data_IF_248889793924
#
_entry.id   IF_248889793924
#
_cell.length_a   1.000
_cell.length_b   1.000
_cell.length_c   1.000
_cell.angle_alpha   90.00
_cell.angle_beta   90.00
_cell.angle_gamma   90.00
#
_symmetry.space_group_name_H-M   'P 1'
#
loop_
_entity.id
_entity.type
_entity.pdbx_description
1 polymer ?
#
# COMPACT_ATOMS: atom_id res chain seq x y z
N UNK A 1 -23.76 -24.06 16.32
CA UNK A 1 -23.66 -22.24 16.51
C UNK A 1 -22.91 -21.96 15.41
N UNK A 2 -23.17 -21.00 14.28
CA UNK A 2 -22.69 -20.82 13.31
C UNK A 2 -21.57 -19.42 13.60
N UNK A 3 -20.46 -19.57 13.49
CA UNK A 3 -19.63 -18.63 13.96
C UNK A 3 -19.02 -18.16 12.49
N UNK A 4 -19.80 -16.76 12.45
CA UNK A 4 -19.27 -16.22 11.13
C UNK A 4 -18.08 -15.56 11.65
N UNK A 5 -16.72 -15.74 10.92
CA UNK A 5 -15.37 -15.19 11.10
C UNK A 5 -15.09 -14.25 9.86
N UNK A 6 -15.76 -12.96 10.08
CA UNK A 6 -14.88 -11.87 9.33
C UNK A 6 -14.49 -11.05 9.89
N UNK A 7 -12.87 -11.27 8.65
CA UNK A 7 -11.51 -10.49 9.15
C UNK A 7 -11.90 -8.99 9.19
N UNK A 8 -12.35 -8.06 10.16
CA UNK A 8 -12.39 -7.34 9.83
C UNK A 8 -10.92 -6.38 9.60
N UNK A 9 -10.49 -5.60 8.98
CA UNK A 9 -9.60 -4.60 8.78
C UNK A 9 -9.78 -3.79 9.45
N UNK A 10 -9.65 -3.24 10.98
CA UNK A 10 -10.46 -2.11 11.29
C UNK A 10 -9.14 -0.71 10.55
N UNK A 11 -9.34 -0.57 10.29
CA UNK A 11 -8.43 1.02 9.95
C UNK A 11 -9.19 2.17 10.74
N UNK A 12 -7.82 2.49 11.62
CA UNK A 12 -8.03 3.61 12.80
C UNK A 12 -8.55 4.53 12.11
N UNK A 13 -9.26 5.53 12.43
CA UNK A 13 -9.99 6.92 12.26
C UNK A 13 -8.65 8.17 12.62
N UNK A 14 -8.29 8.40 11.79
CA UNK A 14 -7.27 9.82 11.60
C UNK A 14 -8.17 11.04 11.53
N UNK A 15 -8.07 11.48 12.94
CA UNK A 15 -8.45 12.97 13.22
C UNK A 15 -7.28 14.21 12.69
N UNK A 16 -7.61 14.86 11.51
CA UNK A 16 -6.27 15.69 10.87
C UNK A 16 -6.51 16.99 11.22
N UNK A 17 -5.96 17.71 12.35
CA UNK A 17 -6.09 18.54 12.72
C UNK A 17 -5.22 19.39 11.83
N UNK A 18 -5.78 20.13 11.21
CA UNK A 18 -5.16 21.15 10.42
C UNK A 18 -3.91 22.28 10.91
N UNK A 19 -2.89 22.19 11.11
CA UNK A 19 -1.80 23.22 11.44
C UNK A 19 -1.45 24.25 10.25
N UNK A 20 -2.65 25.44 10.73
CA UNK A 20 -1.46 26.78 9.82
C UNK A 20 -0.55 26.90 10.22
N UNK A 21 0.74 26.80 9.56
CA UNK A 21 1.97 27.12 9.78
C UNK A 21 2.37 28.85 8.98
N UNK A 22 2.75 29.89 9.47
CA UNK A 22 2.79 31.30 9.08
C UNK A 22 4.48 31.34 8.38
N UNK A 23 3.75 32.39 7.85
CA UNK A 23 5.51 32.56 6.42
C UNK A 23 6.53 33.13 7.10
N UNK A 24 7.17 32.80 6.67
CA UNK A 24 9.06 33.13 6.70
C UNK A 24 9.70 33.19 5.64
N UNK A 25 10.00 34.07 4.79
CA UNK A 25 10.43 34.37 3.69
C UNK A 25 12.01 34.50 4.11
N UNK A 26 12.79 33.19 2.98
CA UNK A 26 13.91 33.78 3.04
C UNK A 26 14.79 32.60 2.02
N UNK A 27 15.24 32.44 1.05
CA UNK A 27 16.40 32.04 -0.30
C UNK A 27 16.83 31.02 -0.68
N UNK A 28 16.84 31.16 -1.77
CA UNK A 28 17.27 30.15 -2.53
C UNK A 28 16.68 28.50 -2.99
N UNK A 29 15.19 28.90 -3.82
CA UNK A 29 14.61 28.03 -4.99
C UNK A 29 16.00 27.71 -5.87
N UNK A 30 17.16 26.60 -6.14
CA UNK A 30 17.32 25.73 -6.73
C UNK A 30 16.58 24.31 -7.24
N UNK A 31 15.91 24.67 -8.10
CA UNK A 31 15.00 22.98 -8.27
C UNK A 31 15.47 22.60 -9.18
N UNK A 32 16.86 22.16 -9.32
CA UNK A 32 16.67 21.38 -10.39
C UNK A 32 15.64 19.84 -10.37
N UNK A 33 14.16 20.22 -11.41
CA UNK A 33 13.45 19.01 -11.38
C UNK A 33 14.36 18.03 -12.05
N UNK A 34 14.24 16.67 -11.08
CA UNK A 34 14.62 15.35 -11.47
C UNK A 34 13.50 14.58 -12.18
N UNK A 35 14.11 13.73 -13.35
CA UNK A 35 12.44 12.69 -13.22
C UNK A 35 12.61 11.74 -12.21
N UNK A 36 11.28 11.10 -12.23
CA UNK A 36 10.90 10.37 -11.12
C UNK A 36 12.08 9.15 -11.02
N UNK A 37 12.52 8.95 -12.15
CA UNK A 37 13.68 7.82 -11.97
C UNK A 37 14.85 7.88 -11.86
N UNK A 38 15.08 9.09 -11.96
CA UNK A 38 16.27 10.19 -11.10
C UNK A 38 16.35 9.91 -9.84
N UNK A 39 15.14 10.73 -9.49
CA UNK A 39 14.65 10.81 -8.08
C UNK A 39 15.25 9.43 -7.05
N UNK A 40 14.41 8.55 -7.35
CA UNK A 40 14.40 7.05 -6.68
C UNK A 40 15.98 6.54 -7.30
N UNK A 41 16.47 6.98 -8.46
CA UNK A 41 17.74 6.18 -8.92
C UNK A 41 17.32 4.85 -9.55
N UNK A 42 16.27 4.54 -10.36
CA UNK A 42 15.16 3.50 -10.56
C UNK A 42 16.61 3.22 -11.12
N UNK A 43 16.71 1.70 -10.94
CA UNK A 43 17.81 0.71 -12.39
C UNK A 43 17.10 -0.40 -12.07
N UNK A 44 17.56 -1.01 -13.43
CA UNK A 44 16.91 -2.66 -13.44
C UNK A 44 17.05 -3.46 -12.63
N UNK A 45 18.04 -3.57 -11.87
CA UNK A 45 18.14 -4.34 -10.21
C UNK A 45 17.22 -4.22 -9.19
N UNK A 46 16.82 -5.29 -8.29
CA UNK A 46 16.32 -5.16 -7.28
C UNK A 46 17.23 -4.07 -6.38
N UNK A 47 16.18 -3.37 -6.25
CA UNK A 47 17.28 -1.97 -4.97
C UNK A 47 16.27 -2.03 -3.84
N UNK A 48 15.78 -3.14 -3.24
CA UNK A 48 15.01 -3.26 -2.29
C UNK A 48 16.03 -3.63 -1.14
N UNK A 49 15.90 -3.11 0.07
CA UNK A 49 16.66 -2.96 1.38
C UNK A 49 15.77 -3.50 2.39
N UNK A 50 15.50 -4.67 3.09
CA UNK A 50 15.10 -5.42 4.23
C UNK A 50 15.74 -4.77 5.61
N UNK A 51 15.04 -4.40 6.56
CA UNK A 51 16.14 -4.40 8.03
C UNK A 51 14.74 -4.42 9.01
N UNK A 52 15.19 -4.89 10.12
CA UNK A 52 14.11 -5.88 10.70
C UNK A 52 14.72 -5.70 12.21
N UNK A 53 13.97 -5.52 13.02
CA UNK A 53 14.18 -5.46 14.60
C UNK A 53 14.43 -6.60 14.94
N UNK A 54 15.59 -6.58 15.93
CA UNK A 54 16.60 -8.17 16.74
C UNK A 54 15.52 -9.05 16.97
N UNK A 55 13.97 -8.60 17.44
CA UNK A 55 13.10 -9.62 17.39
C UNK A 55 12.43 -10.07 16.78
N UNK A 56 12.22 -9.97 15.27
CA UNK A 56 11.95 -10.45 14.31
C UNK A 56 13.00 -11.63 13.66
N UNK A 57 12.12 -12.68 13.58
CA UNK A 57 12.70 -14.51 13.35
C UNK A 57 13.22 -13.60 11.90
N UNK A 58 14.14 -14.27 11.48
CA UNK A 58 15.16 -14.40 10.54
C UNK A 58 14.34 -14.77 9.07
N UNK A 59 13.70 -16.03 9.07
CA UNK A 59 12.76 -16.54 8.51
C UNK A 59 11.68 -15.39 7.75
N UNK A 60 11.01 -14.76 8.94
CA UNK A 60 9.88 -13.68 8.33
C UNK A 60 10.65 -12.55 7.76
N UNK A 61 11.64 -12.10 7.97
CA UNK A 61 12.28 -10.99 7.36
C UNK A 61 12.99 -11.47 6.20
N UNK A 62 13.13 -12.96 6.00
CA UNK A 62 13.36 -13.36 5.16
C UNK A 62 12.26 -13.60 3.95
N UNK A 63 11.28 -14.05 4.09
CA UNK A 63 9.87 -13.48 3.44
C UNK A 63 9.55 -12.83 3.22
N UNK A 64 9.47 -11.92 3.92
CA UNK A 64 9.33 -10.06 3.28
C UNK A 64 9.98 -9.99 2.02
N UNK A 65 11.64 -9.98 2.08
CA UNK A 65 12.70 -10.04 1.09
C UNK A 65 12.35 -10.72 -0.28
N UNK A 66 11.78 -12.12 -0.04
CA UNK A 66 11.69 -12.52 -0.94
C UNK A 66 9.56 -12.18 -1.92
N UNK A 67 9.15 -11.47 -0.84
CA UNK A 67 8.12 -11.16 -1.79
C UNK A 67 8.25 -9.92 -2.11
N UNK A 68 9.21 -8.67 -1.86
CA UNK A 68 9.13 -8.04 -2.18
C UNK A 68 10.28 -7.96 -3.53
N UNK A 69 10.86 -8.85 -4.18
CA UNK A 69 11.75 -9.15 -4.73
C UNK A 69 10.75 -10.11 -5.65
N UNK A 70 9.98 -10.64 -5.46
CA UNK A 70 8.98 -11.05 -6.68
C UNK A 70 8.14 -9.82 -7.40
N UNK A 71 7.64 -8.68 -6.50
CA UNK A 71 7.36 -7.48 -6.62
C UNK A 71 7.76 -6.82 -7.46
N UNK A 72 8.97 -6.86 -7.38
CA UNK A 72 10.48 -6.16 -8.53
C UNK A 72 10.21 -6.65 -9.67
N UNK A 73 10.21 -8.41 -9.52
CA UNK A 73 10.26 -9.12 -10.95
C UNK A 73 9.25 -9.08 -11.62
N UNK A 74 7.83 -8.83 -10.83
CA UNK A 74 6.51 -9.19 -11.54
C UNK A 74 6.14 -7.04 -12.26
N UNK A 75 6.57 -6.15 -11.55
CA UNK A 75 6.01 -4.83 -11.95
C UNK A 75 7.31 -4.19 -12.77
N UNK A 76 7.76 -3.86 -11.62
CA UNK A 76 9.07 -2.80 -12.34
C UNK A 76 9.77 -2.68 -11.10
N UNK A 77 10.77 -2.00 -11.42
CA UNK A 77 11.69 -1.40 -9.92
C UNK A 77 11.15 -0.13 -9.77
N UNK A 78 10.96 0.24 -8.21
CA UNK A 78 10.63 1.50 -7.37
C UNK A 78 11.94 2.34 -7.87
N UNK A 79 12.90 1.86 -8.27
CA UNK A 79 14.19 2.69 -7.24
C UNK A 79 14.57 2.13 -6.05
N UNK A 80 15.67 3.04 -5.10
CA UNK A 80 15.97 3.19 -3.93
C UNK A 80 14.84 2.64 -2.87
N UNK A 81 14.55 1.24 -2.00
CA UNK A 81 13.35 1.22 -1.14
C UNK A 81 14.20 0.60 0.39
N UNK A 82 13.89 1.16 0.94
CA UNK A 82 13.73 0.65 2.46
C UNK A 82 12.61 0.19 3.01
N UNK A 83 12.41 -1.14 3.53
CA UNK A 83 11.59 -1.49 3.87
C UNK A 83 11.70 -1.97 5.61
N UNK A 84 11.36 -1.31 6.60
CA UNK A 84 11.32 -1.69 8.10
C UNK A 84 10.61 -2.53 8.57
N UNK A 85 10.64 -3.43 9.26
CA UNK A 85 9.92 -4.85 9.61
C UNK A 85 10.33 -4.58 11.02
N UNK A 86 9.14 -4.18 11.82
CA UNK A 86 8.99 -4.24 13.48
C UNK A 86 8.37 -5.56 14.13
N UNK A 87 8.77 -6.04 15.14
CA UNK A 87 8.94 -6.78 15.87
C UNK A 87 7.68 -6.27 17.02
N UNK A 88 7.47 -6.98 17.90
CA UNK A 88 6.58 -6.65 19.13
C UNK A 88 7.43 -6.32 20.84
N UNK A 89 8.97 -6.81 20.23
CA UNK A 89 9.67 -6.13 21.29
C UNK A 89 9.97 -4.41 21.34
N UNK A 90 9.33 -3.89 22.41
CA UNK A 90 9.80 -2.54 22.82
C UNK A 90 11.03 -1.62 22.54
N UNK A 91 12.29 -2.99 23.31
CA UNK A 91 13.73 -2.63 23.11
C UNK A 91 14.33 -2.51 22.09
N UNK A 92 14.25 -3.78 20.99
CA UNK A 92 13.91 -4.07 20.12
C UNK A 92 13.79 -2.81 18.74
N UNK A 93 12.27 -2.26 19.18
CA UNK A 93 11.66 -1.19 18.04
C UNK A 93 12.45 -0.02 18.19
N UNK A 94 13.12 0.25 19.61
CA UNK A 94 14.03 1.20 19.60
C UNK A 94 15.29 1.41 19.52
N UNK A 95 15.64 0.32 19.46
CA UNK A 95 17.05 -0.05 18.95
C UNK A 95 17.21 0.09 16.80
N UNK A 96 15.99 -0.32 16.35
CA UNK A 96 15.92 -0.19 15.22
C UNK A 96 15.73 1.57 14.78
N UNK A 97 15.08 1.86 15.43
CA UNK A 97 14.52 3.44 15.35
C UNK A 97 15.61 3.94 15.30
N UNK A 98 17.09 3.73 16.51
CA UNK A 98 17.98 4.19 16.60
C UNK A 98 19.16 4.26 15.16
N UNK A 99 19.38 3.27 14.71
CA UNK A 99 20.02 2.81 13.16
C UNK A 99 19.11 3.14 12.51
N UNK A 100 17.72 3.71 12.38
CA UNK A 100 17.19 4.23 11.26
C UNK A 100 17.64 5.89 11.38
N UNK A 101 17.80 6.56 13.17
CA UNK A 101 18.42 7.75 12.94
C UNK A 101 19.79 7.84 12.35
N UNK A 102 20.64 6.97 12.94
CA UNK A 102 21.94 6.73 13.27
C UNK A 102 22.29 7.21 11.33
N UNK A 103 21.44 6.17 10.23
CA UNK A 103 21.99 6.30 9.37
C UNK A 103 21.14 7.16 8.63
N UNK A 104 20.01 7.84 8.60
CA UNK A 104 19.65 9.67 8.47
C UNK A 104 20.84 10.36 8.72
N UNK A 105 21.24 10.35 9.58
CA UNK A 105 22.19 11.65 10.15
C UNK A 105 23.57 11.41 9.54
N UNK A 106 23.85 10.36 9.13
CA UNK A 106 24.79 9.84 8.43
C UNK A 106 25.15 10.07 6.66
N UNK A 107 24.09 9.95 6.82
CA UNK A 107 23.46 10.64 5.21
C UNK A 107 23.14 12.04 4.92
N UNK A 108 23.20 12.79 6.08
CA UNK A 108 22.70 14.40 5.89
C UNK A 108 21.01 14.39 5.59
N UNK A 109 20.59 13.33 5.82
CA UNK A 109 19.11 12.93 5.39
C UNK A 109 18.01 14.04 6.28
N UNK A 110 18.33 13.63 7.92
CA UNK A 110 17.66 14.45 8.83
C UNK A 110 18.96 15.23 10.25
N UNK A 111 18.33 15.93 10.91
CA UNK A 111 19.28 16.20 12.07
C UNK A 111 18.56 15.25 12.74
N UNK A 112 19.45 14.81 13.84
CA UNK A 112 19.62 13.79 15.49
C UNK A 112 18.06 13.61 15.70
N UNK A 113 17.65 14.95 16.02
CA UNK A 113 16.52 15.64 16.77
C UNK A 113 15.58 15.06 16.25
N UNK A 114 15.60 15.94 14.60
CA UNK A 114 14.57 15.56 14.11
C UNK A 114 13.72 13.97 13.36
N UNK A 115 14.59 13.20 13.37
CA UNK A 115 14.69 11.62 13.44
C UNK A 115 13.92 11.04 14.57
N UNK A 116 14.53 11.39 15.57
CA UNK A 116 13.91 10.96 16.85
C UNK A 116 12.31 11.81 17.54
N UNK A 117 12.42 12.53 17.07
CA UNK A 117 10.50 13.34 16.89
C UNK A 117 9.84 12.18 15.94
N UNK A 118 10.22 11.70 15.08
CA UNK A 118 10.05 11.39 14.10
C UNK A 118 9.64 9.46 14.00
N UNK A 119 10.40 9.12 14.93
CA UNK A 119 10.96 7.49 15.36
C UNK A 119 9.70 7.53 16.62
N UNK A 120 9.16 8.80 17.32
CA UNK A 120 8.00 8.61 18.33
C UNK A 120 7.15 8.81 17.78
N UNK A 121 6.66 9.38 16.44
CA UNK A 121 5.52 9.83 15.83
C UNK A 121 4.67 8.95 16.19
N UNK A 122 3.28 9.12 16.48
CA UNK A 122 2.43 8.34 16.77
C UNK A 122 1.40 7.74 15.37
N UNK A 123 1.58 8.72 14.14
CA UNK A 123 1.18 9.07 12.94
C UNK A 123 2.29 8.09 12.03
N UNK A 124 2.45 6.92 12.64
CA UNK A 124 3.63 6.13 11.31
C UNK A 124 5.11 6.15 12.02
N UNK A 125 5.58 6.20 13.48
CA UNK A 125 6.51 5.87 13.94
C UNK A 125 6.86 4.28 13.89
N UNK A 126 8.29 3.82 14.26
CA UNK A 126 8.74 2.75 14.61
C UNK A 126 7.87 2.17 15.72
N UNK A 127 7.75 3.04 17.09
CA UNK A 127 6.81 2.77 17.93
C UNK A 127 5.26 2.40 17.64
N UNK A 128 4.52 2.76 17.02
CA UNK A 128 3.45 2.32 16.35
C UNK A 128 3.29 1.10 16.20
N UNK A 129 4.03 0.65 15.03
CA UNK A 129 4.21 -0.24 14.20
C UNK A 129 4.53 -1.46 14.86
N UNK A 130 5.21 -1.13 16.00
CA UNK A 130 5.71 -2.40 17.12
C UNK A 130 4.49 -2.37 17.85
N UNK A 131 3.78 -1.05 18.57
CA UNK A 131 2.39 -1.26 19.59
C UNK A 131 1.59 -2.01 18.82
N UNK A 132 1.44 -2.27 17.50
CA UNK A 132 0.46 -3.00 16.68
C UNK A 132 0.79 -4.59 16.76
N UNK A 133 1.61 -4.71 16.58
CA UNK A 133 2.14 -6.34 16.85
C UNK A 133 1.93 -6.90 18.08
N UNK A 134 2.40 -5.72 18.98
CA UNK A 134 2.05 -6.07 20.42
C UNK A 134 0.85 -6.68 20.87
N UNK A 135 0.06 -5.64 20.61
CA UNK A 135 -1.44 -5.27 20.95
C UNK A 135 -2.04 -6.58 20.15
N UNK A 136 -1.48 -6.95 19.33
CA UNK A 136 -2.22 -8.32 18.31
C UNK A 136 -2.07 -9.87 18.97
N UNK A 137 -1.12 -9.78 19.31
CA UNK A 137 -0.25 -11.18 20.07
C UNK A 137 -1.06 -10.67 21.77
N UNK A 138 -1.24 -9.79 22.36
CA UNK A 138 -1.81 -9.88 23.92
C UNK A 138 -3.20 -9.86 23.52
N UNK A 139 -4.00 -9.23 22.93
CA UNK A 139 -5.50 -9.40 22.96
C UNK A 139 -5.31 -11.12 22.02
N UNK A 140 -4.96 -11.60 21.25
CA UNK A 140 -5.32 -12.59 20.59
C UNK A 140 -6.04 -12.06 18.95
N UNK A 141 -6.39 -10.94 19.02
CA UNK A 141 -6.83 -10.31 17.88
C UNK A 141 -5.64 -9.91 16.76
N UNK A 142 -5.92 -10.85 15.91
CA UNK A 142 -4.95 -10.58 14.14
C UNK A 142 -5.48 -8.98 13.84
N UNK A 143 -4.37 -7.75 14.26
CA UNK A 143 -4.37 -7.04 13.45
C UNK A 143 -2.78 -6.86 12.62
N UNK A 144 -2.53 -6.48 11.67
CA UNK A 144 -1.12 -5.62 11.50
C UNK A 144 -1.42 -4.62 10.72
N UNK A 145 -0.52 -3.83 10.66
CA UNK A 145 -0.30 -2.52 9.59
C UNK A 145 0.85 -2.44 9.29
N UNK A 146 1.03 -1.72 8.19
CA UNK A 146 2.53 -1.43 6.70
C UNK A 146 1.66 -0.09 6.29
N UNK A 147 2.64 0.92 6.12
CA UNK A 147 2.69 1.74 4.78
C UNK A 147 4.01 2.65 4.17
N UNK A 148 3.94 3.29 3.30
CA UNK A 148 4.47 3.99 2.61
C UNK A 148 4.57 5.21 3.47
N UNK A 149 5.80 5.63 4.34
CA UNK A 149 6.32 6.56 4.64
C UNK A 149 7.23 7.61 4.40
N UNK A 150 7.23 7.80 3.05
CA UNK A 150 7.51 8.98 2.33
C UNK A 150 8.86 8.52 1.98
N UNK A 151 10.24 9.75 2.48
CA UNK A 151 11.72 9.45 1.92
C UNK A 151 11.77 9.78 0.62
N UNK A 152 11.01 10.58 0.01
CA UNK A 152 11.11 10.99 -1.90
C UNK A 152 12.71 11.75 -1.53
N UNK A 153 12.33 13.10 -0.83
CA UNK A 153 13.55 13.89 0.24
C UNK A 153 14.81 13.22 0.14
N UNK A 154 15.07 12.21 0.26
CA UNK A 154 16.27 11.21 0.53
C UNK A 154 16.17 10.20 -0.92
N UNK A 155 15.66 10.49 -1.65
CA UNK A 155 15.38 9.72 -2.68
C UNK A 155 15.51 8.10 -2.99
N UNK A 156 14.38 8.41 -1.67
CA UNK A 156 14.65 6.46 -1.28
C UNK A 156 12.96 6.48 -1.51
N UNK A 157 12.01 5.07 -1.12
CA UNK A 157 10.86 4.70 -0.54
C UNK A 157 11.12 4.01 0.59
N UNK A 158 10.69 5.01 1.73
CA UNK A 158 10.32 4.37 3.18
C UNK A 158 9.33 3.69 3.20
N UNK A 159 9.15 2.35 3.90
CA UNK A 159 8.16 1.60 4.47
C UNK A 159 8.58 1.09 5.69
N UNK A 160 7.35 0.53 6.36
CA UNK A 160 7.68 0.02 7.43
C UNK A 160 6.16 -0.58 7.37
N UNK A 161 6.60 -1.94 8.71
CA UNK A 161 4.97 -2.93 9.31
C UNK A 161 5.25 -3.12 10.49
N UNK A 162 4.40 -3.15 11.20
CA UNK A 162 4.02 -4.48 12.39
C UNK A 162 4.86 -5.74 12.16
N UNK A 163 4.75 -6.60 12.69
CA UNK A 163 5.22 -7.88 12.48
C UNK A 163 4.85 -8.77 12.19
N UNK A 164 4.48 -9.20 10.94
CA UNK A 164 4.09 -9.93 9.80
C UNK A 164 3.61 -11.28 10.43
N UNK A 165 2.11 -10.94 10.88
CA UNK A 165 1.93 -12.32 12.12
C UNK A 165 1.48 -13.86 11.43
N UNK A 166 1.50 -13.47 9.73
CA UNK A 166 1.18 -14.59 9.43
C UNK A 166 2.57 -15.84 8.94
N UNK A 167 3.33 -14.62 8.64
CA UNK A 167 5.03 -15.18 8.59
C UNK A 167 5.59 -16.01 9.62
N UNK A 168 4.85 -15.30 10.68
CA UNK A 168 5.35 -15.41 12.12
C UNK A 168 4.94 -16.60 12.90
N UNK A 169 3.91 -17.27 11.89
CA UNK A 169 2.88 -18.45 12.47
C UNK A 169 2.38 -18.03 13.85
N UNK A 170 1.59 -16.53 13.68
CA UNK A 170 0.66 -16.19 15.16
C UNK A 170 -0.75 -16.04 14.80
N UNK A 171 -1.27 -16.66 15.79
CA UNK A 171 -3.18 -16.10 15.68
C UNK A 171 -3.68 -16.86 14.60
N UNK A 172 -3.42 -17.81 14.12
CA UNK A 172 -3.87 -18.77 12.67
C UNK A 172 -3.96 -17.94 11.56
N UNK A 173 -3.58 -16.91 11.18
CA UNK A 173 -3.14 -16.45 10.13
C UNK A 173 -2.54 -16.89 8.95
N UNK A 174 -2.65 -16.64 7.88
CA UNK A 174 -2.24 -17.62 6.69
C UNK A 174 -1.04 -16.40 6.20
N UNK A 175 0.13 -16.45 6.24
CA UNK A 175 1.42 -15.81 5.54
C UNK A 175 1.15 -15.29 4.01
N UNK A 176 0.10 -15.73 3.17
CA UNK A 176 -0.77 -15.40 2.24
C UNK A 176 -1.12 -14.02 2.56
N UNK A 177 -1.59 -13.80 3.20
CA UNK A 177 -2.12 -12.31 3.99
C UNK A 177 -0.93 -11.36 3.57
N UNK A 178 -0.29 -11.71 4.61
CA UNK A 178 1.26 -10.49 4.74
C UNK A 178 1.52 -10.09 3.00
N UNK A 179 1.81 -11.58 2.59
CA UNK A 179 2.39 -11.43 0.96
C UNK A 179 1.27 -10.28 0.33
N UNK A 180 0.19 -10.58 0.74
CA UNK A 180 -0.76 -9.37 -0.23
C UNK A 180 -0.49 -8.10 0.84
N UNK A 181 -0.34 -8.09 1.64
CA UNK A 181 0.04 -6.87 2.22
C UNK A 181 1.70 -5.85 1.75
N UNK A 182 2.40 -6.68 1.70
CA UNK A 182 3.77 -5.98 1.29
C UNK A 182 3.50 -5.98 -0.14
N UNK A 183 2.92 -6.78 -1.09
CA UNK A 183 2.41 -6.69 -1.96
C UNK A 183 2.00 -5.28 -2.52
N UNK A 184 0.78 -4.57 -1.59
CA UNK A 184 0.24 -3.56 -1.23
C UNK A 184 1.28 -2.25 -1.21
N UNK A 185 1.91 -2.74 -0.20
CA UNK A 185 3.01 -1.06 0.08
C UNK A 185 3.77 -1.54 -1.10
N UNK A 186 4.20 -2.33 -1.64
CA UNK A 186 5.37 -2.38 -2.85
C UNK A 186 4.65 -1.71 -4.11
N UNK A 187 3.04 -1.70 -4.55
CA UNK A 187 2.36 -1.02 -5.20
C UNK A 187 2.55 0.55 -5.35
N UNK A 188 2.51 0.94 -4.33
CA UNK A 188 2.60 2.55 -3.98
C UNK A 188 3.85 2.79 -4.29
N UNK A 189 5.21 2.36 -3.76
CA UNK A 189 6.67 2.61 -4.55
C UNK A 189 6.35 2.76 -6.07
N UNK A 190 5.57 1.51 -6.81
CA UNK A 190 5.74 1.55 -8.04
C UNK A 190 4.98 2.95 -8.74
N UNK A 191 3.68 3.32 -7.80
CA UNK A 191 3.08 4.88 -8.17
C UNK A 191 3.86 6.04 -7.84
N UNK A 192 4.47 5.83 -7.01
CA UNK A 192 5.68 7.11 -6.78
C UNK A 192 6.67 7.42 -7.92
N UNK A 193 7.38 6.22 -7.75
CA UNK A 193 8.47 5.52 -9.22
C UNK A 193 8.02 6.34 -10.49
N UNK A 194 7.49 7.10 -10.45
CA UNK A 194 6.46 7.57 -11.73
C UNK A 194 6.32 9.13 -11.26
N UNK A 195 6.04 9.87 -10.35
CA UNK A 195 6.14 11.23 -10.02
C UNK A 195 6.79 11.59 -9.13
N UNK A 196 7.08 12.78 -9.31
CA UNK A 196 7.22 13.76 -8.55
C UNK A 196 6.78 14.31 -7.68
N UNK A 197 7.30 14.26 -5.79
CA UNK A 197 6.94 14.76 -4.80
C UNK A 197 6.37 16.52 -5.34
N UNK A 198 5.27 16.92 -4.34
CA UNK A 198 5.21 18.56 -4.79
C UNK A 198 6.12 19.02 -3.03
N UNK A 199 5.68 19.83 -3.56
CA UNK A 199 6.58 20.79 -1.74
C UNK A 199 5.80 20.76 -0.59
N UNK A 200 5.02 20.01 -0.72
CA UNK A 200 4.19 19.49 0.77
C UNK A 200 3.55 17.77 0.62
N UNK A 201 4.17 17.10 -0.33
CA UNK A 201 3.97 15.74 -0.53
C UNK A 201 4.00 15.25 -1.42
N UNK A 202 3.12 13.92 -2.12
CA UNK A 202 2.13 13.66 -3.19
C UNK A 202 1.66 14.40 -3.99
N UNK A 203 2.13 14.72 -4.84
CA UNK A 203 1.70 15.84 -5.53
C UNK A 203 -0.15 15.52 -5.39
N UNK A 204 -1.09 15.86 -5.70
CA UNK A 204 -2.59 15.20 -5.24
C UNK A 204 -3.05 15.44 -6.90
N UNK A 205 -2.94 16.61 -7.50
CA UNK A 205 -2.97 16.48 -8.78
C UNK A 205 -2.91 15.55 -9.61
N UNK A 206 -1.62 14.99 -9.28
CA UNK A 206 -0.78 14.09 -10.21
C UNK A 206 -0.88 12.74 -9.75
N UNK A 207 -0.77 12.15 -8.39
CA UNK A 207 -1.68 11.34 -7.79
C UNK A 207 -2.48 10.76 -7.95
N UNK A 208 -3.70 11.40 -7.90
CA UNK A 208 -5.41 11.19 -8.23
C UNK A 208 -6.00 11.38 -6.89
N UNK A 209 -7.35 10.12 -6.79
CA UNK A 209 -8.24 10.23 -5.59
C UNK A 209 -7.85 8.93 -5.17
N UNK A 210 -8.04 9.25 -3.51
CA UNK A 210 -7.90 8.23 -2.89
C UNK A 210 -8.58 6.18 -3.22
N UNK A 211 -9.72 6.16 -3.85
CA UNK A 211 -10.24 5.38 -4.96
C UNK A 211 -9.07 4.78 -5.66
N UNK A 212 -8.49 5.99 -6.48
CA UNK A 212 -7.63 5.06 -7.49
C UNK A 212 -6.05 4.38 -6.97
N UNK A 213 -5.93 5.56 -5.74
CA UNK A 213 -4.23 5.00 -5.59
C UNK A 213 -4.36 4.02 -4.23
N UNK A 214 -5.11 3.93 -3.77
CA UNK A 214 -5.54 2.60 -2.93
C UNK A 214 -5.86 1.58 -3.48
N UNK A 215 -7.02 1.98 -4.09
CA UNK A 215 -8.17 0.47 -4.63
C UNK A 215 -6.98 -0.29 -5.82
N UNK A 216 -6.04 0.91 -6.53
CA UNK A 216 -5.27 -0.05 -7.48
C UNK A 216 -3.91 -0.68 -6.81
N UNK A 217 -3.66 -0.36 -5.59
CA UNK A 217 -2.56 -1.25 -4.88
C UNK A 217 -3.33 -2.42 -3.83
N UNK A 218 -4.81 -2.24 -3.84
CA UNK A 218 -5.56 -3.90 -3.50
C UNK A 218 -5.78 -5.03 -4.67
N UNK A 219 -5.90 -3.84 -5.50
CA UNK A 219 -6.32 -4.88 -7.16
C UNK A 219 -4.95 -5.32 -7.53
N UNK A 220 -3.88 -4.54 -7.40
CA UNK A 220 -2.85 -5.30 -8.01
C UNK A 220 -2.06 -6.11 -7.08
N UNK A 221 -2.09 -6.25 -5.41
CA UNK A 221 -1.54 -7.31 -4.87
C UNK A 221 -2.41 -8.61 -4.51
N UNK A 222 -3.75 -8.36 -4.93
CA UNK A 222 -4.65 -9.64 -5.03
C UNK A 222 -4.52 -9.87 -5.93
N UNK A 223 -4.14 -9.14 -7.40
CA UNK A 223 -3.92 -10.37 -8.97
C UNK A 223 -2.58 -11.37 -8.94
N UNK A 224 -2.16 -10.31 -8.38
CA UNK A 224 -0.31 -10.82 -8.40
C UNK A 224 0.23 -11.87 -7.14
N UNK A 225 -0.45 -11.25 -6.24
CA UNK A 225 -0.46 -12.51 -4.98
C UNK A 225 -0.89 -13.67 -5.78
N UNK A 226 -2.25 -13.86 -6.33
CA UNK A 226 -2.81 -15.18 -6.46
C UNK A 226 -2.00 -15.58 -7.97
N UNK A 227 -1.72 -14.92 -8.79
CA UNK A 227 -0.66 -15.18 -10.04
C UNK A 227 0.78 -16.09 -9.88
N UNK A 228 1.09 -15.20 -8.67
CA UNK A 228 3.02 -16.36 -8.48
C UNK A 228 2.70 -17.47 -7.35
N UNK A 229 1.36 -17.19 -6.38
CA UNK A 229 0.99 -18.41 -5.79
C UNK A 229 0.52 -19.43 -7.00
N UNK A 230 -0.21 -19.30 -7.66
CA UNK A 230 -0.39 -20.60 -8.28
C UNK A 230 1.00 -20.95 -9.46
N UNK A 231 2.02 -19.64 -9.97
CA UNK A 231 2.77 -20.26 -10.85
C UNK A 231 3.74 -20.99 -9.95
N UNK A 232 3.89 -20.83 -8.17
CA UNK A 232 4.95 -21.61 -7.40
C UNK A 232 5.75 -20.27 -7.20
N UNK A 233 6.01 -19.12 -7.84
CA UNK A 233 6.78 -17.94 -7.59
C UNK A 233 6.87 -17.09 -6.09
N UNK A 234 5.74 -17.42 -5.43
CA UNK A 234 5.31 -17.10 -4.32
C UNK A 234 5.01 -18.44 -3.46
N UNK A 235 5.79 -18.72 -1.75
CA UNK A 235 5.62 -19.90 -1.35
C UNK A 235 3.95 -19.28 -1.04
N UNK A 236 3.29 -20.90 -0.58
CA UNK A 236 2.18 -21.17 -0.03
C UNK A 236 2.86 -21.86 1.41
N UNK A 237 1.99 -21.02 2.44
CA UNK A 237 2.17 -20.85 3.50
C UNK A 237 1.61 -21.74 4.16
N UNK A 238 0.30 -22.23 4.00
CA UNK A 238 -0.87 -23.11 4.54
C UNK A 238 -0.67 -23.64 5.77
N UNK A 239 -0.41 -22.14 6.49
CA UNK A 239 -0.33 -22.39 7.95
C UNK A 239 -1.63 -21.52 9.42
N UNK A 240 -2.33 -21.09 8.11
CA UNK A 240 -3.92 -20.67 8.85
C UNK A 240 -4.58 -21.89 9.20
N UNK A 241 -5.57 -21.63 10.36
CA UNK A 241 -6.47 -22.63 10.43
C UNK A 241 -7.66 -22.80 9.62
N UNK A 242 -7.63 -22.03 8.83
CA UNK A 242 -8.66 -22.42 7.37
C UNK A 242 -7.78 -22.18 6.20
N UNK A 243 -8.27 -23.20 4.99
CA UNK A 243 -7.96 -22.91 3.99
C UNK A 243 -7.72 -21.70 3.31
N UNK A 244 -6.48 -20.89 2.57
CA UNK A 244 -6.55 -19.80 1.84
C UNK A 244 -7.49 -19.36 1.08
N UNK A 245 -7.93 -18.85 0.85
CA UNK A 245 -9.28 -18.30 -0.32
C UNK A 245 -8.62 -17.91 -1.58
N UNK A 246 -9.40 -18.68 -2.28
CA UNK A 246 -8.83 -18.07 -3.57
C UNK A 246 -9.20 -17.02 -3.82
N UNK A 247 -8.59 -16.21 -4.98
CA UNK A 247 -9.03 -15.00 -5.47
C UNK A 247 -10.48 -14.42 -5.80
N UNK A 248 -11.26 -15.25 -6.38
CA UNK A 248 -12.95 -15.21 -6.73
C UNK A 248 -13.13 -15.39 -5.40
N UNK A 249 -13.59 -15.80 -4.49
CA UNK A 249 -13.63 -16.18 -2.30
C UNK A 249 -12.76 -14.69 -2.46
N UNK A 250 -12.19 -14.41 -2.21
CA UNK A 250 -11.36 -13.41 -1.70
C UNK A 250 -11.94 -11.92 -2.15
N UNK A 251 -12.25 -11.69 -3.43
CA UNK A 251 -12.78 -10.39 -4.10
C UNK A 251 -14.34 -10.49 -3.92
N UNK A 252 -15.18 -11.99 -4.08
CA UNK A 252 -16.42 -12.05 -3.38
C UNK A 252 -16.80 -10.98 -2.20
N UNK A 253 -15.44 -11.61 -1.74
CA UNK A 253 -16.20 -11.39 0.04
C UNK A 253 -16.10 -9.57 0.08
N UNK A 254 -14.86 -9.10 -0.28
CA UNK A 254 -14.68 -7.70 -0.88
C UNK A 254 -15.55 -6.99 -1.57
N UNK A 255 -16.63 -7.41 -2.62
CA UNK A 255 -17.53 -7.35 -3.05
C UNK A 255 -18.93 -6.56 -1.95
N UNK A 256 -19.06 -8.11 -1.48
CA UNK A 256 -20.08 -8.06 -0.45
C UNK A 256 -20.20 -7.05 0.35
N UNK A 257 -18.19 -6.43 0.95
CA UNK A 257 -18.23 -5.28 2.24
C UNK A 257 -18.44 -4.06 1.47
N UNK A 258 -17.99 -3.97 -0.09
CA UNK A 258 -18.60 -2.78 -0.68
C UNK A 258 -19.74 -2.16 -0.73
N UNK A 259 -20.73 -3.46 -1.30
CA UNK A 259 -22.53 -3.42 -1.13
C UNK A 259 -23.11 -2.97 0.48
N UNK A 260 -22.30 -3.35 1.86
CA UNK A 260 -22.91 -3.06 2.67
C UNK A 260 -22.03 -1.38 3.45
N UNK A 261 -21.02 -1.13 3.09
CA UNK A 261 -20.11 0.08 3.20
C UNK A 261 -21.16 1.38 2.58
N UNK A 262 -21.43 0.94 1.38
CA UNK A 262 -22.31 1.68 0.47
C UNK A 262 -23.47 2.50 1.00
N UNK A 263 -23.81 1.82 1.76
CA UNK A 263 -24.95 2.36 2.44
C UNK A 263 -24.72 3.45 3.04
N UNK A 264 -24.11 3.68 3.71
CA UNK A 264 -23.17 4.85 4.50
C UNK A 264 -22.57 5.84 3.94
N UNK A 265 -22.66 6.16 2.48
CA UNK A 265 -21.59 6.57 0.97
C UNK A 265 -22.15 7.17 0.27
N UNK A 266 -22.23 8.32 0.04
CA UNK A 266 -22.75 8.41 -1.14
C UNK A 266 -21.66 8.10 -2.50
N UNK A 267 -20.99 7.95 -2.95
CA UNK A 267 -20.83 7.24 -3.97
C UNK A 267 -19.96 5.81 -3.84
N UNK A 268 -19.78 5.22 -5.07
CA UNK A 268 -19.01 3.76 -4.62
C UNK A 268 -16.87 4.39 -4.57
N UNK A 269 -17.29 5.24 -5.45
CA UNK A 269 -15.61 5.73 -5.24
C UNK A 269 -15.19 6.72 -4.75
N UNK A 270 -15.22 7.08 -3.07
CA UNK A 270 -14.95 8.39 -2.59
C UNK A 270 -13.39 8.77 -2.68
N UNK A 271 -13.15 10.21 -2.67
CA UNK A 271 -12.30 10.80 -2.96
C UNK A 271 -10.91 11.07 -2.50
N UNK A 272 -11.53 11.09 -0.77
CA UNK A 272 -10.74 11.09 0.78
C UNK A 272 -10.52 10.08 1.37
N UNK A 273 -9.25 10.11 2.08
CA UNK A 273 -8.41 9.34 2.96
C UNK A 273 -9.46 9.39 4.55
N UNK A 274 -9.54 8.23 5.39
CA UNK A 274 -10.18 8.05 6.46
C UNK A 274 -11.37 8.80 6.40
N UNK A 275 -12.30 8.85 7.58
CA UNK A 275 -13.84 8.97 7.78
C UNK A 275 -14.19 7.61 7.54
N UNK A 276 -15.36 7.68 7.49
CA UNK A 276 -16.99 6.60 7.68
C UNK A 276 -16.84 5.34 6.51
N UNK A 277 -16.45 6.06 4.99
CA UNK A 277 -16.20 6.01 3.45
C UNK A 277 -14.90 5.68 3.25
N UNK A 278 -14.12 5.62 4.20
CA UNK A 278 -12.36 5.02 3.69
C UNK A 278 -12.36 3.47 3.09
N UNK A 279 -12.76 3.05 4.01
CA UNK A 279 -12.50 1.46 3.79
C UNK A 279 -13.42 1.26 2.59
N UNK A 280 -14.40 2.13 2.04
CA UNK A 280 -14.70 1.63 0.61
C UNK A 280 -13.91 2.58 -0.45
N UNK A 281 -13.46 3.43 -0.50
CA UNK A 281 -12.32 4.12 -1.59
C UNK A 281 -11.09 2.57 -1.49
N UNK A 282 -10.74 1.93 -0.78
CA UNK A 282 -9.76 0.49 -1.03
C UNK A 282 -10.59 -0.49 -1.75
N UNK A 283 -11.68 -0.69 -1.17
CA UNK A 283 -12.36 -2.34 -1.65
C UNK A 283 -13.16 -1.79 -2.70
N UNK A 284 -13.93 -0.79 -3.19
CA UNK A 284 -14.42 0.02 -4.38
C UNK A 284 -13.47 0.38 -4.81
N UNK A 285 -12.69 0.90 -5.04
CA UNK A 285 -11.85 1.30 -5.60
C UNK A 285 -10.90 0.01 -6.28
N UNK A 286 -10.54 -1.10 -5.33
CA UNK A 286 -10.75 -2.29 -5.85
C UNK A 286 -11.04 -3.18 -7.04
N UNK A 287 -11.99 -2.82 -6.95
CA UNK A 287 -13.20 -3.21 -7.91
C UNK A 287 -13.29 -2.22 -9.44
N UNK A 288 -13.22 -0.79 -8.99
CA UNK A 288 -13.04 -0.11 -10.19
C UNK A 288 -11.70 -0.71 -11.33
N UNK A 289 -10.94 -0.70 -10.04
CA UNK A 289 -9.59 -0.61 -11.06
C UNK A 289 -9.37 -2.51 -11.62
N UNK A 290 -10.31 -3.42 -10.83
CA UNK A 290 -10.57 -4.12 -11.72
C UNK A 290 -11.23 -4.36 -13.26
N UNK A 291 -12.19 -3.67 -12.91
CA UNK A 291 -13.34 -3.21 -14.25
C UNK A 291 -12.53 -2.31 -15.19
N UNK A 292 -11.21 -1.38 -14.91
CA UNK A 292 -10.69 -1.00 -16.32
C UNK A 292 -9.33 -2.08 -16.51
N UNK A 293 -8.91 -2.70 -16.21
CA UNK A 293 -8.17 -3.74 -16.16
C UNK A 293 -8.82 -4.95 -17.14
N UNK A 294 -9.82 -5.21 -16.80
CA UNK A 294 -10.73 -6.19 -17.58
C UNK A 294 -11.03 -5.63 -18.65
N UNK A 295 -11.62 -3.99 -18.73
CA UNK A 295 -11.64 -3.48 -20.05
C UNK A 295 -10.86 -3.16 -21.30
N UNK A 296 -9.16 -2.87 -20.18
CA UNK A 296 -8.35 -2.38 -20.86
C UNK A 296 -7.31 -3.23 -21.42
N UNK A 297 -7.19 -4.19 -20.55
CA UNK A 297 -5.70 -4.93 -20.47
C UNK A 297 -5.38 -5.13 -18.90
N UNK A 298 -4.88 -6.20 -18.52
CA UNK A 298 -4.34 -6.06 -16.97
C UNK A 298 -3.11 -5.31 -16.81
N UNK A 299 -2.40 -4.96 -17.60
CA UNK A 299 -1.05 -4.37 -17.68
C UNK A 299 -1.55 -3.40 -18.00
N UNK A 300 -2.48 -2.46 -18.32
CA UNK A 300 -2.77 -1.04 -18.78
C UNK A 300 -2.17 0.20 -17.66
N UNK A 301 -2.32 -0.16 -16.44
CA UNK A 301 -1.97 0.71 -15.36
C UNK A 301 -0.21 0.82 -15.48
N UNK A 302 0.53 -0.29 -15.89
CA UNK A 302 2.03 -0.22 -16.34
C UNK A 302 2.52 0.41 -17.39
N UNK A 303 1.56 -0.01 -18.32
CA UNK A 303 2.55 0.40 -19.50
C UNK A 303 1.62 1.70 -20.46
N UNK A 304 0.54 1.81 -20.00
CA UNK A 304 -0.03 3.41 -20.39
C UNK A 304 -0.39 4.47 -19.41
N UNK A 305 -1.16 3.99 -18.25
CA UNK A 305 -1.31 5.37 -17.04
C UNK A 305 0.01 5.92 -16.23
N UNK A 306 0.41 5.47 -15.22
CA UNK A 306 1.63 5.49 -14.79
C UNK A 306 2.72 6.16 -15.85
N UNK A 307 3.32 5.72 -16.56
CA UNK A 307 4.29 6.19 -17.38
C UNK A 307 4.13 7.61 -18.07
N UNK A 308 2.91 7.99 -18.04
CA UNK A 308 2.36 9.22 -18.71
C UNK A 308 1.82 10.39 -17.71
N UNK A 309 1.72 9.68 -16.19
CA UNK A 309 0.87 10.47 -15.24
C UNK A 309 1.33 11.55 -14.82
N UNK A 310 2.74 11.76 -14.66
CA UNK A 310 3.92 12.99 -14.17
C UNK A 310 3.16 13.84 -15.44
N UNK A 311 3.09 13.56 -16.50
CA UNK A 311 3.22 14.75 -17.86
C UNK A 311 1.80 15.49 -18.11
N UNK A 312 0.87 14.14 -17.58
CA UNK A 312 -0.41 14.70 -18.32
C UNK A 312 -1.17 15.77 -16.74
N UNK A 313 -0.94 14.71 -15.99
CA UNK A 313 -1.81 15.32 -15.03
C UNK A 313 -2.47 13.82 -14.35
N UNK A 314 -3.21 13.63 -13.47
CA UNK A 314 -4.12 12.67 -13.32
C UNK A 314 -5.27 12.51 -14.29
N UNK A 315 -6.27 13.49 -14.39
CA UNK A 315 -7.51 13.28 -15.00
C UNK A 315 -7.14 13.03 -16.56
N UNK A 316 -6.59 14.23 -17.26
CA UNK A 316 -6.07 14.18 -18.64
C UNK A 316 -5.18 12.53 -18.51
N UNK A 317 -4.40 12.00 -18.00
CA UNK A 317 -4.01 10.53 -18.19
C UNK A 317 -5.44 9.42 -18.21
N UNK A 318 -5.91 9.71 -17.16
CA UNK A 318 -7.19 8.83 -17.12
C UNK A 318 -7.81 8.93 -18.29
N UNK A 319 -8.32 10.01 -18.96
CA UNK A 319 -8.62 10.23 -20.26
C UNK A 319 -8.47 9.37 -21.17
N UNK A 320 -6.88 9.88 -21.09
CA UNK A 320 -6.33 9.71 -22.75
C UNK A 320 -6.29 8.02 -22.43
N UNK A 321 -6.18 7.36 -21.47
CA UNK A 321 -5.66 6.03 -21.50
C UNK A 321 -6.79 5.14 -21.49
N UNK A 322 -8.03 5.82 -20.79
CA UNK A 322 -9.38 5.28 -20.78
C UNK A 322 -10.73 5.75 -21.61
N UNK A 323 -10.44 6.21 -22.67
CA UNK A 323 -11.05 7.01 -23.52
C UNK A 323 -12.42 7.62 -22.82
N UNK A 324 -12.81 7.63 -21.47
CA UNK A 324 -13.55 8.35 -20.94
C UNK A 324 -12.99 8.87 -19.96
N UNK A 325 -13.65 9.95 -19.25
CA UNK A 325 -13.52 11.12 -17.97
C UNK A 325 -13.90 10.11 -17.35
N UNK A 326 -12.97 10.33 -15.76
CA UNK A 326 -13.12 9.85 -14.29
C UNK A 326 -14.30 9.40 -14.13
N UNK A 327 -15.68 10.58 -14.82
CA UNK A 327 -16.57 11.09 -14.12
C UNK A 327 -18.23 9.89 -14.72
N UNK A 328 -17.35 10.18 -16.03
CA UNK A 328 -17.94 9.35 -16.87
C UNK A 328 -18.44 7.66 -16.17
N UNK A 329 -16.69 7.45 -15.98
CA UNK A 329 -16.24 6.20 -15.71
C UNK A 329 -17.44 5.57 -14.21
N UNK A 330 -17.30 6.74 -13.52
CA UNK A 330 -17.78 6.88 -12.30
C UNK A 330 -19.50 6.21 -12.53
N UNK A 331 -20.16 6.66 -13.42
CA UNK A 331 -21.24 6.80 -13.49
C UNK A 331 -21.33 5.44 -14.11
N UNK A 332 -20.66 4.92 -14.91
CA UNK A 332 -20.60 3.45 -15.64
C UNK A 332 -20.25 2.57 -14.42
N UNK A 333 -19.85 2.70 -13.77
CA UNK A 333 -18.75 1.55 -12.65
C UNK A 333 -19.93 1.31 -11.47
N UNK A 334 -21.28 2.52 -10.96
CA UNK A 334 -22.37 3.26 -10.61
C UNK A 334 -23.21 2.06 -11.38
N UNK A 335 -22.97 1.59 -12.59
CA UNK A 335 -24.29 0.47 -13.11
C UNK A 335 -23.67 -0.66 -12.94
N UNK A 336 -22.68 -0.51 -13.29
CA UNK A 336 -21.66 -2.19 -13.29
C UNK A 336 -22.04 -2.77 -11.66
N UNK A 337 -22.09 -1.98 -10.77
CA UNK A 337 -22.40 -2.48 -8.86
C UNK A 337 -23.51 -2.86 -9.32
N UNK A 338 -24.92 -2.71 -9.72
CA UNK A 338 -26.16 -3.32 -10.04
C UNK A 338 -26.16 -4.10 -10.10
N UNK A 339 -25.07 -5.23 -10.75
CA UNK A 339 -25.56 -6.43 -11.62
C UNK A 339 -25.10 -7.42 -10.27
N UNK A 340 -26.00 -8.44 -10.58
CA UNK A 340 -25.86 -10.06 -9.57
C UNK A 340 -24.38 -9.95 -9.37
N UNK A 341 -24.07 -10.28 -8.11
CA UNK A 341 -22.43 -10.40 -7.86
C UNK A 341 -21.63 -11.32 -8.98
N UNK A 342 -22.20 -12.61 -9.03
CA UNK A 342 -21.84 -13.89 -9.89
C UNK A 342 -21.66 -12.76 -11.08
N UNK A 343 -22.28 -11.78 -11.74
CA UNK A 343 -21.70 -10.88 -13.05
C UNK A 343 -20.90 -10.15 -12.95
N UNK A 344 -20.47 -9.73 -11.50
CA UNK A 344 -19.57 -8.63 -11.20
C UNK A 344 -18.15 -10.03 -11.02
N UNK A 345 -18.36 -11.08 -10.60
CA UNK A 345 -17.17 -11.74 -10.69
C UNK A 345 -16.81 -12.48 -12.26
N UNK A 346 -17.32 -12.20 -12.91
CA UNK A 346 -16.88 -12.72 -14.20
C UNK A 346 -15.37 -11.82 -14.85
N UNK A 347 -15.39 -10.42 -14.61
CA UNK A 347 -14.61 -9.39 -14.61
C UNK A 347 -12.96 -9.86 -14.06
N UNK A 348 -13.30 -11.13 -13.39
CA UNK A 348 -11.92 -11.17 -12.85
C UNK A 348 -10.60 -12.10 -13.60
N UNK A 349 -9.61 -12.06 -13.21
CA UNK A 349 -8.93 -12.60 -13.78
C UNK A 349 -8.53 -14.32 -13.54
N UNK A 350 -8.36 -15.36 -14.52
CA UNK A 350 -8.24 -17.18 -13.48
C UNK A 350 -6.85 -17.39 -13.78
N UNK A 351 -6.41 -17.61 -12.78
CA UNK A 351 -4.97 -18.17 -12.67
C UNK A 351 -5.33 -19.56 -12.17
#
# INVERSE_FOLDING_TARGET
MKLNLSIAITVLTITGAAVMLTRCNGFFARTFSRSPAELYGVKQENQTEVLAAADVPSAVAQAVKDTLAAATKTWVSSGRLEFWVLGTDRAAAVDLAAAFCERRVARGDMSERDCLEDSENKDHGFLMYQAIGAEALASGNPRMDAAHNGGAEWGIHRMASSLPLGFAGFLGIAGEGDQITILHEYWHSVQMSFMQPGDHGPNQEVAGPVWFIEGSAVAMAEFTSSKLLASGELRQWNNAVRPWPNLRERMEAKMKLVQRLKQGCSSYLPDAYGGECGQLAYEGGAWAVAYLMHKFGEDVLLRSFHPNVQRLGWEQCFQKTFGQSSNDFRAEFAVFMQKPIAEQLEILPKY
#
